data_IF_871490449072
#
_entry.id   IF_871490449072
#
_cell.length_a   1.000
_cell.length_b   1.000
_cell.length_c   1.000
_cell.angle_alpha   90.00
_cell.angle_beta   90.00
_cell.angle_gamma   90.00
#
_symmetry.space_group_name_H-M   'P 1'
#
loop_
_entity.id
_entity.type
_entity.pdbx_description
1 polymer ?
#
# COMPACT_ATOMS: atom_id res chain seq x y z
N UNK A 1 22.55 30.88 19.89
CA UNK A 1 24.21 31.23 21.10
C UNK A 1 22.90 30.68 22.00
N UNK A 2 24.35 29.89 23.36
CA UNK A 2 24.02 29.78 23.96
C UNK A 2 23.76 27.79 24.23
N UNK A 3 24.86 27.31 24.60
CA UNK A 3 25.79 26.97 25.11
C UNK A 3 25.90 25.96 25.54
N UNK A 4 26.56 24.43 24.96
CA UNK A 4 26.95 23.30 25.16
C UNK A 4 28.20 23.34 26.34
N UNK A 5 27.68 22.93 27.58
CA UNK A 5 28.56 22.82 28.70
C UNK A 5 29.07 21.24 28.58
N UNK A 6 30.38 21.54 28.46
CA UNK A 6 30.85 19.96 28.27
C UNK A 6 31.94 19.65 29.32
N UNK A 7 31.01 18.99 30.81
CA UNK A 7 31.86 18.80 31.58
C UNK A 7 32.56 17.64 31.47
N UNK A 8 34.52 17.93 31.00
CA UNK A 8 35.16 16.83 31.74
C UNK A 8 35.51 16.03 32.62
N UNK A 9 35.44 15.29 33.22
CA UNK A 9 35.63 14.65 34.20
C UNK A 9 37.38 13.64 34.99
N UNK A 10 37.88 14.62 34.72
CA UNK A 10 39.23 13.88 35.09
C UNK A 10 39.25 12.77 36.11
N UNK A 11 39.29 11.18 35.83
CA UNK A 11 39.33 10.06 36.86
C UNK A 11 40.70 9.27 37.41
N UNK A 12 41.58 10.59 38.29
CA UNK A 12 42.71 10.01 38.76
C UNK A 12 42.58 8.35 38.87
N UNK A 13 43.79 7.48 38.28
CA UNK A 13 43.86 6.42 38.74
C UNK A 13 44.40 5.84 39.87
N UNK A 14 44.06 5.12 41.14
CA UNK A 14 44.87 4.76 42.07
C UNK A 14 44.39 2.87 41.85
N UNK A 15 45.69 2.32 41.94
CA UNK A 15 45.77 0.95 41.81
C UNK A 15 45.50 0.61 43.31
N UNK A 16 44.71 -0.12 43.70
CA UNK A 16 44.78 -1.25 44.55
C UNK A 16 44.01 -2.18 45.16
N UNK A 17 44.91 -3.23 44.89
CA UNK A 17 44.12 -4.35 44.99
C UNK A 17 43.15 -4.77 46.41
N UNK A 18 42.16 -4.94 46.04
CA UNK A 18 41.36 -6.40 46.98
C UNK A 18 39.95 -6.79 46.49
N UNK A 19 39.34 -7.38 46.44
CA UNK A 19 38.35 -8.38 46.65
C UNK A 19 37.60 -7.77 45.35
N UNK A 20 36.87 -9.01 44.68
CA UNK A 20 35.92 -8.92 43.96
C UNK A 20 34.32 -8.85 44.46
N UNK A 21 34.05 -7.62 44.87
CA UNK A 21 32.70 -7.52 44.76
C UNK A 21 31.83 -7.81 43.41
N UNK A 22 31.12 -8.41 43.54
CA UNK A 22 30.05 -8.67 42.25
C UNK A 22 28.80 -7.76 42.22
N UNK A 23 28.64 -6.94 43.17
CA UNK A 23 27.39 -6.35 43.37
C UNK A 23 27.28 -5.27 42.16
N UNK A 24 27.74 -4.30 41.82
CA UNK A 24 27.77 -3.34 41.32
C UNK A 24 27.40 -3.17 39.49
N UNK A 25 27.64 -4.53 39.40
CA UNK A 25 27.23 -5.14 37.42
C UNK A 25 26.23 -5.34 37.43
N UNK A 26 25.28 -5.99 38.83
CA UNK A 26 23.84 -6.25 38.59
C UNK A 26 22.72 -4.83 38.62
N UNK A 27 23.29 -4.58 39.44
CA UNK A 27 22.53 -3.25 39.81
C UNK A 27 22.22 -2.20 38.34
N UNK A 28 23.39 -2.50 38.05
CA UNK A 28 23.48 -1.28 36.79
C UNK A 28 22.70 -1.63 35.63
N UNK A 29 22.32 -3.09 35.59
CA UNK A 29 21.98 -4.00 34.06
C UNK A 29 19.92 -3.98 34.62
N UNK A 30 20.02 -3.65 35.81
CA UNK A 30 18.56 -3.38 36.51
C UNK A 30 18.25 -2.29 36.08
N UNK A 31 19.01 -1.07 36.29
CA UNK A 31 18.61 0.12 36.44
C UNK A 31 19.03 0.31 34.45
N UNK A 32 19.46 -0.02 33.93
CA UNK A 32 19.26 -0.23 32.60
C UNK A 32 18.39 -0.50 31.80
N UNK A 33 17.76 -1.44 32.24
CA UNK A 33 16.54 -2.20 31.84
C UNK A 33 15.30 -1.56 31.99
N UNK A 34 15.43 -0.78 33.67
CA UNK A 34 14.09 -0.02 33.73
C UNK A 34 13.90 0.93 33.10
N UNK A 35 15.01 2.34 32.82
CA UNK A 35 15.56 3.45 31.84
C UNK A 35 14.92 3.09 30.87
N UNK A 36 15.06 1.81 29.91
CA UNK A 36 15.28 1.50 28.68
C UNK A 36 13.40 1.09 28.57
N UNK A 37 12.57 0.30 29.94
CA UNK A 37 11.33 0.00 29.98
C UNK A 37 10.11 1.74 29.68
N UNK A 38 11.19 2.52 30.73
CA UNK A 38 10.48 3.85 31.06
C UNK A 38 10.11 4.98 29.47
N UNK A 39 11.50 4.90 28.68
CA UNK A 39 12.15 5.23 27.55
C UNK A 39 10.54 4.73 26.48
N UNK A 40 10.59 3.57 26.72
CA UNK A 40 10.05 2.84 25.51
C UNK A 40 8.21 3.07 25.66
N UNK A 41 7.99 2.79 26.80
CA UNK A 41 6.63 3.14 27.48
C UNK A 41 5.90 4.61 27.07
N UNK A 42 7.38 5.71 27.38
CA UNK A 42 6.85 6.90 27.02
C UNK A 42 6.77 7.07 25.38
N UNK A 43 7.63 6.92 24.84
CA UNK A 43 7.62 6.98 23.14
C UNK A 43 6.23 6.25 22.78
N UNK A 44 5.99 5.14 23.40
CA UNK A 44 4.67 4.43 22.44
C UNK A 44 3.31 5.62 22.98
N UNK A 45 3.24 5.75 24.31
CA UNK A 45 2.28 6.95 24.27
C UNK A 45 2.13 7.75 23.94
N UNK A 46 3.17 8.57 23.17
CA UNK A 46 2.98 9.63 22.71
C UNK A 46 3.17 9.17 21.16
N UNK A 47 3.50 7.82 20.27
CA UNK A 47 2.85 7.71 19.37
C UNK A 47 1.60 7.30 19.31
N UNK A 48 0.67 6.47 20.23
CA UNK A 48 -0.26 6.51 20.00
C UNK A 48 -1.25 7.50 20.24
N UNK A 49 -0.53 8.83 21.07
CA UNK A 49 -1.60 10.12 20.99
C UNK A 49 -1.64 10.81 19.44
N UNK A 50 -0.50 10.93 18.98
CA UNK A 50 -0.48 11.05 17.59
C UNK A 50 -1.23 10.72 16.38
N UNK A 51 -0.98 9.51 16.64
CA UNK A 51 -1.89 8.29 15.69
C UNK A 51 -3.49 8.66 16.12
N UNK A 52 -3.55 8.38 17.27
CA UNK A 52 -5.12 9.41 17.97
C UNK A 52 -5.86 10.16 16.98
N UNK A 53 -4.67 11.51 16.94
CA UNK A 53 -4.93 12.53 16.24
C UNK A 53 -5.18 12.33 14.73
N UNK A 54 -4.02 12.18 14.25
CA UNK A 54 -3.38 12.23 13.18
C UNK A 54 -3.95 11.44 11.74
N UNK A 55 -4.53 10.29 12.14
CA UNK A 55 -5.00 9.01 11.54
C UNK A 55 -6.46 9.44 10.92
N UNK A 56 -7.13 10.28 11.96
CA UNK A 56 -8.73 10.62 11.31
C UNK A 56 -8.39 11.93 10.46
N UNK A 57 -7.85 12.48 10.93
CA UNK A 57 -7.35 13.85 9.96
C UNK A 57 -7.39 13.19 8.25
N UNK A 58 -5.95 12.27 8.20
CA UNK A 58 -5.32 11.82 7.71
C UNK A 58 -6.80 11.57 6.56
N UNK A 59 -7.22 10.26 6.96
CA UNK A 59 -8.87 9.38 6.56
C UNK A 59 -9.79 10.85 5.81
N UNK A 60 -10.38 11.54 6.83
CA UNK A 60 -11.03 12.38 6.62
C UNK A 60 -10.74 13.39 5.04
N UNK A 61 -9.26 13.57 5.24
CA UNK A 61 -8.90 14.49 4.00
C UNK A 61 -8.88 13.31 2.53
N UNK A 62 -8.65 11.72 2.68
CA UNK A 62 -8.60 10.92 1.56
C UNK A 62 -9.91 11.04 1.09
N UNK A 63 -11.36 10.88 1.87
CA UNK A 63 -12.72 10.63 1.30
C UNK A 63 -12.82 12.10 1.04
N UNK A 64 -12.43 12.95 1.32
CA UNK A 64 -13.13 14.01 1.19
C UNK A 64 -12.43 14.77 -0.68
N UNK A 65 -11.53 13.93 -1.31
CA UNK A 65 -10.88 13.93 -2.48
C UNK A 65 -11.24 13.09 -3.14
N UNK A 66 -11.64 11.72 -2.88
CA UNK A 66 -12.31 10.91 -3.32
C UNK A 66 -13.62 11.17 -3.72
N UNK A 67 -14.32 11.56 -2.56
CA UNK A 67 -15.80 12.29 -3.00
C UNK A 67 -16.01 13.26 -3.74
N UNK A 68 -14.93 13.80 -4.04
CA UNK A 68 -14.76 15.32 -4.82
C UNK A 68 -14.37 15.08 -5.92
N UNK A 69 -13.71 13.77 -6.18
CA UNK A 69 -13.66 13.31 -7.62
C UNK A 69 -14.45 12.29 -8.36
N UNK A 70 -15.53 11.96 -7.36
CA UNK A 70 -16.73 11.74 -8.07
C UNK A 70 -16.74 9.98 -7.91
N UNK A 71 -15.83 9.47 -7.27
CA UNK A 71 -15.60 8.02 -6.33
C UNK A 71 -17.08 7.45 -5.54
N UNK A 72 -17.41 6.59 -5.29
CA UNK A 72 -17.89 5.89 -4.45
C UNK A 72 -17.18 5.07 -3.56
N UNK A 73 -17.87 5.54 -2.30
CA UNK A 73 -16.79 5.32 -0.66
C UNK A 73 -18.05 4.46 0.33
N UNK A 74 -17.36 4.66 1.07
CA UNK A 74 -18.35 4.44 2.87
C UNK A 74 -17.00 3.26 3.21
N UNK A 75 -17.64 4.00 4.57
CA UNK A 75 -16.78 3.46 5.86
C UNK A 75 -17.54 1.99 6.17
N UNK A 76 -16.09 0.90 6.82
CA UNK A 76 -17.12 -0.37 6.93
C UNK A 76 -15.84 -0.56 8.13
N UNK A 77 -16.88 -0.75 9.38
CA UNK A 77 -16.43 -1.19 10.64
C UNK A 77 -16.25 -2.54 11.14
N UNK A 78 -14.60 -2.83 11.21
CA UNK A 78 -14.66 -4.34 11.46
C UNK A 78 -15.30 -4.64 13.32
N UNK A 79 -15.93 -5.28 13.13
CA UNK A 79 -16.73 -6.20 14.39
C UNK A 79 -15.82 -6.65 15.51
N UNK A 80 -14.95 -6.88 15.30
CA UNK A 80 -13.90 -8.04 16.32
C UNK A 80 -12.84 -6.94 16.56
N UNK A 81 -12.12 -5.88 15.77
CA UNK A 81 -10.71 -5.08 15.91
C UNK A 81 -11.79 -3.69 16.47
N UNK A 82 -12.67 -3.56 15.75
CA UNK A 82 -13.53 -2.05 15.79
C UNK A 82 -12.46 -0.88 15.13
N UNK A 83 -11.70 -1.44 14.34
CA UNK A 83 -10.87 -0.21 13.17
C UNK A 83 -11.69 -0.28 11.70
N UNK A 84 -11.76 1.19 11.85
CA UNK A 84 -12.58 1.57 10.35
C UNK A 84 -11.87 1.54 9.32
N UNK A 85 -12.40 0.90 8.30
CA UNK A 85 -11.65 0.45 6.93
C UNK A 85 -12.22 1.50 6.14
N UNK A 86 -11.91 2.23 4.72
CA UNK A 86 -12.55 3.01 3.91
C UNK A 86 -12.26 2.17 3.14
N UNK A 87 -13.45 1.89 2.21
CA UNK A 87 -14.18 1.11 1.39
C UNK A 87 -14.48 1.90 0.43
N UNK A 88 -13.26 1.62 -1.33
CA UNK A 88 -13.36 2.25 -2.53
C UNK A 88 -14.31 1.67 -3.27
N UNK A 89 -15.10 1.76 -4.20
CA UNK A 89 -15.56 0.92 -5.49
C UNK A 89 -14.29 0.88 -6.39
N UNK A 90 -13.86 -0.03 -6.89
CA UNK A 90 -13.02 0.11 -8.15
C UNK A 90 -14.11 -0.50 -9.48
N UNK A 91 -13.28 -0.85 -10.85
CA UNK A 91 -13.80 -1.91 -11.35
C UNK A 91 -12.73 -2.78 -11.87
N UNK A 92 -13.67 -4.14 -11.70
CA UNK A 92 -12.70 -5.47 -12.35
C UNK A 92 -13.03 -5.42 -13.73
N UNK A 93 -11.71 -5.36 -14.56
CA UNK A 93 -12.17 -5.97 -15.91
C UNK A 93 -11.57 -7.15 -16.10
N UNK A 94 -12.12 -7.95 -16.51
CA UNK A 94 -12.29 -9.23 -16.93
C UNK A 94 -11.24 -9.36 -18.46
N UNK A 95 -10.06 -9.57 -18.59
CA UNK A 95 -9.94 -9.62 -20.14
C UNK A 95 -10.00 -11.40 -20.52
N UNK A 96 -10.86 -11.29 -21.62
CA UNK A 96 -11.48 -12.68 -22.06
C UNK A 96 -10.87 -13.04 -23.36
N UNK A 97 -10.90 -14.52 -23.71
CA UNK A 97 -10.15 -14.58 -24.84
C UNK A 97 -11.16 -13.78 -26.14
N UNK A 98 -11.17 -13.42 -27.49
CA UNK A 98 -11.88 -12.68 -28.14
C UNK A 98 -12.03 -13.83 -29.25
N UNK A 99 -13.30 -13.27 -30.44
CA UNK A 99 -13.57 -14.36 -31.22
C UNK A 99 -12.37 -14.06 -32.34
N UNK A 100 -11.83 -13.18 -32.76
CA UNK A 100 -10.81 -12.74 -33.43
C UNK A 100 -9.50 -13.38 -33.07
N UNK A 101 -8.91 -14.57 -34.06
CA UNK A 101 -7.65 -15.39 -34.14
C UNK A 101 -6.94 -15.83 -35.34
N UNK A 102 -7.37 -15.46 -35.94
CA UNK A 102 -6.45 -15.32 -37.42
C UNK A 102 -4.90 -13.86 -37.69
N UNK A 103 -4.73 -13.11 -36.33
CA UNK A 103 -3.70 -12.71 -36.50
C UNK A 103 -2.43 -13.71 -36.98
N UNK A 104 -1.83 -13.52 -37.63
CA UNK A 104 0.06 -14.23 -37.87
C UNK A 104 0.86 -13.74 -36.56
N UNK A 105 2.40 -14.49 -37.14
CA UNK A 105 3.04 -14.62 -35.22
C UNK A 105 3.47 -13.07 -35.44
N UNK A 106 3.52 -12.25 -36.21
CA UNK A 106 4.07 -10.97 -36.48
C UNK A 106 3.07 -9.95 -35.81
N UNK A 107 2.12 -10.27 -36.50
CA UNK A 107 0.43 -9.28 -36.02
C UNK A 107 0.35 -9.56 -34.57
N UNK A 108 0.50 -10.92 -33.87
CA UNK A 108 0.14 -11.32 -32.65
C UNK A 108 1.07 -10.66 -32.13
N UNK A 109 2.49 -10.50 -32.32
CA UNK A 109 3.33 -9.64 -31.34
C UNK A 109 3.27 -8.23 -31.00
N UNK A 110 3.05 -7.68 -32.53
CA UNK A 110 2.68 -6.45 -32.68
C UNK A 110 1.91 -5.92 -31.73
N UNK A 111 0.56 -6.99 -31.38
CA UNK A 111 -0.62 -6.81 -30.76
C UNK A 111 -0.26 -6.79 -29.17
N UNK A 112 0.43 -7.47 -28.93
CA UNK A 112 1.31 -7.90 -27.66
C UNK A 112 1.95 -6.87 -26.56
N UNK A 113 2.87 -6.19 -27.85
CA UNK A 113 3.50 -5.46 -27.41
C UNK A 113 2.89 -3.53 -27.23
N UNK A 114 1.66 -3.24 -28.17
CA UNK A 114 0.87 -2.21 -28.04
C UNK A 114 -0.44 -2.46 -26.82
N UNK A 115 -0.39 -3.83 -26.40
CA UNK A 115 -1.43 -4.35 -25.37
C UNK A 115 -0.46 -3.92 -24.03
N UNK A 116 0.12 -4.04 -23.47
CA UNK A 116 1.60 -4.13 -22.76
C UNK A 116 1.80 -2.17 -22.19
N UNK A 117 2.01 -1.89 -23.66
CA UNK A 117 2.13 -0.52 -23.81
C UNK A 117 0.93 0.31 -23.13
N UNK A 118 -0.29 -0.11 -23.48
CA UNK A 118 -1.31 0.42 -22.86
C UNK A 118 -2.00 -0.08 -21.68
N UNK A 119 -1.64 -1.15 -20.74
CA UNK A 119 -1.52 -1.67 -19.53
C UNK A 119 -0.78 -0.60 -18.30
N UNK A 120 0.34 -0.37 -19.41
CA UNK A 120 1.48 0.86 -18.75
C UNK A 120 0.88 1.99 -18.65
N UNK A 121 0.63 2.88 -19.46
CA UNK A 121 0.20 3.54 -19.47
C UNK A 121 -1.33 3.96 -18.88
N UNK A 122 -2.09 3.04 -18.74
CA UNK A 122 -3.28 3.14 -17.83
C UNK A 122 -2.37 2.61 -15.83
N UNK A 123 -1.32 1.95 -16.01
CA UNK A 123 -0.56 2.71 -14.63
C UNK A 123 -0.28 3.70 -13.94
N UNK A 124 0.57 4.35 -15.31
CA UNK A 124 1.54 5.72 -14.76
C UNK A 124 0.01 6.87 -14.63
N UNK A 125 -0.62 6.93 -15.44
CA UNK A 125 -1.63 7.96 -15.34
C UNK A 125 -2.98 7.92 -14.15
N UNK A 126 -2.54 6.62 -13.33
CA UNK A 126 -3.52 5.70 -12.14
C UNK A 126 -4.72 5.94 -12.47
N UNK A 127 -5.39 5.56 -13.81
CA UNK A 127 -6.75 4.78 -13.88
C UNK A 127 -6.39 3.52 -13.99
N UNK A 128 -5.27 2.79 -13.19
CA UNK A 128 -5.36 0.91 -12.89
C UNK A 128 -4.35 0.94 -11.78
N UNK A 129 -4.51 0.59 -10.70
CA UNK A 129 -3.79 -0.28 -9.97
C UNK A 129 -3.17 -1.16 -10.17
N UNK A 130 -3.58 -2.23 -10.39
CA UNK A 130 -3.25 -3.38 -11.00
C UNK A 130 -3.60 -3.99 -12.25
N UNK A 131 -2.51 -4.55 -13.03
CA UNK A 131 -2.58 -5.61 -14.09
C UNK A 131 -2.09 -7.15 -14.00
N UNK A 132 -2.55 -7.52 -14.91
CA UNK A 132 -1.96 -9.04 -14.78
C UNK A 132 -2.21 -10.40 -15.66
N UNK A 133 -1.75 -11.45 -16.13
CA UNK A 133 -1.97 -12.37 -16.79
C UNK A 133 -2.76 -13.82 -15.64
N UNK A 134 -3.48 -14.55 -15.96
CA UNK A 134 -3.99 -15.09 -15.31
C UNK A 134 -2.58 -16.63 -15.77
N UNK A 135 -2.56 -17.62 -15.14
CA UNK A 135 -1.31 -18.46 -15.12
C UNK A 135 -1.44 -20.13 -15.70
N UNK A 136 -3.06 -19.81 -15.64
CA UNK A 136 -3.46 -20.89 -16.59
C UNK A 136 -3.93 -20.81 -17.71
N UNK A 137 -4.30 -21.44 -19.03
CA UNK A 137 -4.66 -21.09 -20.39
C UNK A 137 -6.18 -21.19 -20.79
N UNK A 138 -6.93 -20.84 -19.55
CA UNK A 138 -8.63 -20.80 -19.78
C UNK A 138 -8.60 -19.42 -20.58
N UNK A 139 -10.28 -19.50 -20.49
CA UNK A 139 -10.95 -18.52 -21.20
C UNK A 139 -10.38 -17.14 -21.08
N UNK A 140 -10.35 -17.18 -19.36
CA UNK A 140 -9.96 -15.64 -18.91
C UNK A 140 -8.22 -15.79 -19.16
N UNK A 141 -8.28 -14.99 -19.63
CA UNK A 141 -6.64 -13.96 -19.95
C UNK A 141 -5.98 -13.33 -18.80
N UNK A 142 -6.51 -12.47 -18.46
CA UNK A 142 -6.15 -11.43 -17.26
C UNK A 142 -7.29 -10.53 -16.81
N UNK A 143 -6.49 -10.10 -15.41
CA UNK A 143 -7.24 -9.05 -14.87
C UNK A 143 -6.51 -7.73 -15.05
N UNK A 144 -7.49 -6.69 -14.86
CA UNK A 144 -7.17 -5.28 -14.41
C UNK A 144 -8.62 -4.84 -13.62
N UNK A 145 -7.20 -3.71 -12.81
CA UNK A 145 -8.40 -3.13 -11.61
C UNK A 145 -8.61 -2.02 -12.02
N UNK A 146 -9.38 -1.10 -12.51
CA UNK A 146 -9.41 -0.05 -12.91
C UNK A 146 -9.70 1.05 -11.53
N UNK A 147 -8.81 2.12 -11.27
CA UNK A 147 -9.06 3.01 -9.86
C UNK A 147 -9.88 4.32 -11.01
N UNK A 148 -10.75 4.35 -10.93
CA UNK A 148 -11.52 5.61 -11.88
C UNK A 148 -13.03 5.65 -11.39
N UNK A 149 -13.72 6.66 -11.25
CA UNK A 149 -14.68 6.57 -10.54
C UNK A 149 -16.34 6.50 -10.99
N UNK A 150 -16.13 6.09 -12.34
CA UNK A 150 -17.34 5.85 -13.53
C UNK A 150 -17.31 4.30 -13.96
N UNK A 151 -17.98 3.29 -14.41
CA UNK A 151 -17.75 2.20 -14.87
C UNK A 151 -17.78 2.63 -16.61
N UNK A 152 -18.24 3.97 -16.78
CA UNK A 152 -18.45 4.35 -17.82
C UNK A 152 -16.66 4.58 -18.31
N UNK A 153 -15.85 5.27 -17.44
CA UNK A 153 -14.88 5.42 -17.79
C UNK A 153 -13.56 4.43 -17.54
N UNK A 154 -14.15 3.35 -17.04
CA UNK A 154 -13.64 2.14 -16.68
C UNK A 154 -14.03 1.25 -18.40
N UNK A 155 -15.12 1.45 -18.46
CA UNK A 155 -15.36 0.62 -19.88
C UNK A 155 -14.84 1.38 -21.34
N UNK A 156 -14.66 2.23 -20.80
CA UNK A 156 -14.14 3.60 -21.78
C UNK A 156 -12.75 3.37 -22.11
N UNK A 157 -11.80 3.12 -21.17
CA UNK A 157 -10.27 2.72 -20.83
C UNK A 157 -9.87 1.31 -21.24
N UNK A 158 -10.78 0.57 -20.68
CA UNK A 158 -10.56 -1.06 -21.32
C UNK A 158 -10.61 -1.32 -22.70
N UNK A 159 -11.67 -0.66 -23.43
CA UNK A 159 -11.99 -0.90 -24.99
C UNK A 159 -11.12 -0.50 -25.74
N UNK A 160 -10.69 0.83 -24.97
CA UNK A 160 -9.07 1.33 -25.99
C UNK A 160 -7.73 0.25 -26.03
N UNK A 161 -7.74 -0.84 -25.39
CA UNK A 161 -6.90 -1.54 -25.66
C UNK A 161 -6.86 -1.76 -27.36
N UNK A 162 -5.66 -2.03 -27.54
CA UNK A 162 -5.29 -2.38 -28.82
C UNK A 162 -5.66 -3.96 -29.11
N UNK A 163 -5.36 -4.74 -28.14
CA UNK A 163 -5.83 -6.48 -28.31
C UNK A 163 -7.38 -6.49 -28.17
N UNK A 164 -8.54 -5.70 -27.38
CA UNK A 164 -9.65 -5.54 -27.28
C UNK A 164 -10.32 -4.81 -28.99
N UNK A 165 -9.74 -3.79 -29.44
CA UNK A 165 -9.92 -3.47 -30.25
C UNK A 165 -9.77 -4.23 -31.67
N UNK A 166 -9.16 -4.90 -32.04
CA UNK A 166 -8.58 -6.24 -32.91
C UNK A 166 -9.22 -7.05 -32.81
N UNK A 167 -10.36 -7.56 -31.82
CA UNK A 167 -11.21 -8.31 -31.45
C UNK A 167 -10.24 -9.69 -30.78
N UNK A 168 -9.10 -9.61 -30.51
CA UNK A 168 -8.31 -11.02 -29.98
C UNK A 168 -8.85 -11.19 -28.43
N UNK A 169 -9.26 -10.04 -27.93
CA UNK A 169 -9.32 -10.04 -26.45
C UNK A 169 -11.00 -9.13 -25.99
N UNK A 170 -11.93 -9.80 -25.34
CA UNK A 170 -13.27 -9.21 -25.13
C UNK A 170 -13.05 -8.43 -23.62
N UNK A 171 -13.36 -8.00 -22.86
CA UNK A 171 -14.18 -7.16 -21.92
C UNK A 171 -15.00 -7.60 -21.38
N UNK A 172 -14.65 -7.83 -19.57
CA UNK A 172 -16.24 -8.02 -19.05
C UNK A 172 -16.01 -7.23 -17.52
N UNK A 173 -17.02 -5.86 -17.15
CA UNK A 173 -16.37 -5.70 -15.62
C UNK A 173 -17.33 -5.56 -14.63
N UNK A 174 -16.84 -5.71 -13.61
CA UNK A 174 -18.06 -5.57 -12.55
C UNK A 174 -17.28 -4.87 -11.43
N UNK A 175 -18.36 -3.94 -10.81
CA UNK A 175 -17.83 -3.56 -9.83
C UNK A 175 -17.16 -4.09 -8.87
N UNK A 176 -16.53 -3.71 -8.27
CA UNK A 176 -15.82 -4.11 -6.64
C UNK A 176 -15.45 -3.24 -5.69
N UNK A 177 -15.70 -4.08 -4.99
CA UNK A 177 -15.09 -3.32 -3.64
C UNK A 177 -14.14 -3.62 -3.21
N UNK A 178 -13.32 -2.96 -2.30
CA UNK A 178 -12.28 -3.29 -1.40
C UNK A 178 -11.51 -1.90 -0.59
N UNK A 179 -10.87 -2.03 0.46
CA UNK A 179 -10.24 -1.41 1.44
C UNK A 179 -9.11 -0.72 0.66
N UNK A 180 -9.30 0.75 0.88
CA UNK A 180 -8.35 2.11 0.39
C UNK A 180 -7.16 1.29 0.96
N UNK A 181 -5.96 1.26 0.23
CA UNK A 181 -4.73 1.42 0.66
C UNK A 181 -4.30 -0.08 1.31
N UNK A 182 -4.95 -1.06 1.09
CA UNK A 182 -4.84 -2.39 1.05
C UNK A 182 -3.71 -2.93 -0.04
N UNK A 183 -2.42 -3.18 0.53
CA UNK A 183 -1.50 -3.74 -0.76
C UNK A 183 -1.46 -5.28 -0.69
N UNK A 184 -1.63 -5.93 -2.43
CA UNK A 184 -0.73 -6.99 -1.92
C UNK A 184 0.47 -7.71 -1.20
N UNK A 185 0.73 -8.82 -0.82
CA UNK A 185 1.47 -9.07 -0.09
C UNK A 185 2.60 -10.29 -0.52
#
# INVERSE_FOLDING_TARGET
MKNCILALILVSFFLSCKEESKAPVLEIKEEIKEVSKEVKDSITTELNEVIEIVVPKIRKQIKDELIAKGFKIFDYVDVKTKDTVLMQQYFMAFLKRGPIRGQNEEESAELQEMHLAHLTKMYDLGYADISGPFGDDGDMRGVTIYNVPTLKMADSLANADPMVISGRLEIEIHPWWAGKGFLLR
#
